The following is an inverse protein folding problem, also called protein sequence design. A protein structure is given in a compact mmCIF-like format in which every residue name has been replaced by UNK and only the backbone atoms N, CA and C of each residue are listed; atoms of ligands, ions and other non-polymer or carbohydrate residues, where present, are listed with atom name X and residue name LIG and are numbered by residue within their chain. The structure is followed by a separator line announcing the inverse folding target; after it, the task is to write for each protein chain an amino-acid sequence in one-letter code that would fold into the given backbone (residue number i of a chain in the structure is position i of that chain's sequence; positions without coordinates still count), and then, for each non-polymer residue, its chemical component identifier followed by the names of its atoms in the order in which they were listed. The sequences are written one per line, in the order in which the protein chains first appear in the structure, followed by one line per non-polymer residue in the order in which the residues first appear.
data_IF_202808985795
#
_entry.id   IF_202808985795
#
_cell.length_a   1.000
_cell.length_b   1.000
_cell.length_c   1.000
_cell.angle_alpha   90.00
_cell.angle_beta   90.00
_cell.angle_gamma   90.00
#
_symmetry.space_group_name_H-M   'P 1'
#
loop_
_entity.id
_entity.type
_entity.pdbx_description
1 polymer ?
#
# COMPACT_ATOMS: atom_id res chain seq x y z
N UNK A 1 -25.19 0.95 -11.22
CA UNK A 1 -24.00 1.76 -10.71
C UNK A 1 -23.68 1.25 -9.49
N UNK A 2 -22.53 0.35 -9.53
CA UNK A 2 -21.89 0.04 -8.65
C UNK A 2 -20.77 0.70 -8.35
N UNK A 3 -20.48 1.69 -7.65
CA UNK A 3 -19.89 2.35 -6.86
C UNK A 3 -18.36 2.11 -6.72
N UNK A 4 -17.46 3.04 -7.34
CA UNK A 4 -16.16 2.94 -7.21
C UNK A 4 -16.01 3.69 -5.84
N UNK A 5 -15.66 2.21 -4.72
CA UNK A 5 -15.38 2.67 -3.36
C UNK A 5 -13.89 2.96 -3.63
N UNK A 6 -13.49 4.10 -4.07
CA UNK A 6 -12.18 4.78 -3.94
C UNK A 6 -12.24 5.59 -2.45
N UNK A 7 -12.60 4.50 -0.99
CA UNK A 7 -12.50 4.70 0.33
C UNK A 7 -11.28 4.49 0.78
N UNK A 8 -10.29 5.81 -0.04
CA UNK A 8 -8.92 5.81 1.12
C UNK A 8 -8.73 7.37 1.06
N UNK A 9 -9.97 7.51 1.97
CA UNK A 9 -10.24 9.06 2.69
C UNK A 9 -9.98 9.28 4.24
N UNK A 10 -8.92 9.43 4.62
CA UNK A 10 -8.32 8.82 6.18
C UNK A 10 -7.21 9.87 6.79
N UNK A 11 -7.33 11.16 5.99
CA UNK A 11 -6.34 11.98 6.44
C UNK A 11 -7.10 12.48 8.27
N UNK A 12 -5.93 11.80 9.15
CA UNK A 12 -5.57 12.42 10.47
C UNK A 12 -4.23 12.46 10.60
N UNK A 13 -3.73 13.02 11.51
CA UNK A 13 -1.91 13.02 11.51
C UNK A 13 -2.00 11.96 12.62
N UNK A 14 -2.47 11.68 13.35
CA UNK A 14 -1.98 10.55 14.12
C UNK A 14 -2.13 8.89 13.78
N UNK A 15 -3.76 9.14 12.15
CA UNK A 15 -3.42 8.09 11.57
C UNK A 15 -2.91 8.14 10.72
N UNK A 16 -1.74 8.61 10.47
CA UNK A 16 -0.67 8.34 9.37
C UNK A 16 0.25 6.96 9.51
N UNK A 17 0.31 6.64 10.42
CA UNK A 17 1.39 5.58 10.88
C UNK A 17 0.13 3.98 11.06
N UNK A 18 -1.26 4.52 11.46
CA UNK A 18 -2.39 3.56 11.34
C UNK A 18 -2.61 2.92 9.87
N UNK A 19 -2.70 4.22 8.66
CA UNK A 19 -2.99 4.15 7.54
C UNK A 19 -1.98 3.55 6.71
N UNK A 20 -0.63 3.95 7.31
CA UNK A 20 0.85 2.98 6.82
C UNK A 20 0.60 1.64 6.85
N UNK A 21 0.28 1.26 8.19
CA UNK A 21 0.23 0.03 8.49
C UNK A 21 -1.07 -0.93 7.89
N UNK A 22 -2.24 -0.43 7.92
CA UNK A 22 -3.35 -1.02 7.27
C UNK A 22 -3.27 -0.83 5.76
N UNK A 23 -2.35 0.06 5.01
CA UNK A 23 -2.19 -0.19 3.65
C UNK A 23 -1.25 -1.61 3.23
N UNK A 24 0.25 -1.77 4.39
CA UNK A 24 1.01 -2.44 4.34
C UNK A 24 0.24 -3.59 4.71
N UNK A 25 -0.63 -3.57 5.79
CA UNK A 25 -1.56 -5.21 5.92
C UNK A 25 -2.15 -5.36 4.53
N UNK A 26 -2.50 -4.73 3.79
CA UNK A 26 -3.63 -5.21 2.88
C UNK A 26 -2.62 -5.13 1.85
N UNK A 27 -1.90 -4.82 1.19
CA UNK A 27 -0.76 -5.64 0.30
C UNK A 27 -0.42 -7.16 0.52
N UNK A 28 -0.16 -7.26 2.07
CA UNK A 28 0.74 -8.46 2.56
C UNK A 28 -0.51 -9.17 2.70
N UNK A 29 -1.65 -9.28 2.91
CA UNK A 29 -2.91 -9.83 3.16
C UNK A 29 -4.10 -9.98 1.89
N UNK A 30 -4.12 -9.70 1.31
CA UNK A 30 -5.22 -9.14 -0.37
C UNK A 30 -4.46 -10.24 -1.14
N UNK A 31 -5.06 -11.06 -1.74
CA UNK A 31 -4.49 -11.62 -2.66
C UNK A 31 -4.92 -11.36 -4.23
N UNK A 32 -4.38 -10.94 -5.21
CA UNK A 32 -3.89 -10.38 -6.29
C UNK A 32 -5.50 -9.85 -6.98
N UNK A 33 -6.08 -10.63 -7.03
CA UNK A 33 -7.43 -10.49 -7.80
C UNK A 33 -8.69 -9.61 -6.88
N UNK A 34 -8.16 -9.07 -5.72
CA UNK A 34 -8.76 -8.69 -4.96
C UNK A 34 -8.93 -6.81 -5.08
N UNK A 35 -7.44 -6.75 -5.42
CA UNK A 35 -7.36 -5.22 -5.68
C UNK A 35 -7.54 -5.45 -7.31
N UNK A 36 -7.55 -3.94 -7.77
CA UNK A 36 -8.26 -3.53 -9.33
C UNK A 36 -6.79 -3.67 -10.14
N UNK A 37 -5.97 -4.13 -10.09
CA UNK A 37 -4.94 -4.23 -11.01
C UNK A 37 -3.82 -4.15 -10.25
N UNK A 38 -2.54 -4.59 -10.68
CA UNK A 38 -1.43 -4.57 -10.17
C UNK A 38 -0.65 -3.15 -9.99
N UNK A 39 -1.46 -2.22 -10.49
CA UNK A 39 -0.85 -0.77 -10.08
C UNK A 39 -1.67 -0.06 -8.60
N UNK A 40 -3.04 -0.55 -8.85
CA UNK A 40 -3.64 -0.12 -7.61
C UNK A 40 -2.73 -0.22 -6.17
N UNK A 41 -2.13 -1.89 -6.09
CA UNK A 41 -1.82 -2.06 -4.79
C UNK A 41 -0.06 -1.68 -5.10
N UNK A 42 0.44 -1.24 -6.37
CA UNK A 42 1.76 -0.25 -6.02
C UNK A 42 1.31 1.18 -5.55
N UNK A 43 0.25 1.78 -5.70
CA UNK A 43 -0.21 2.74 -5.34
C UNK A 43 -0.18 3.15 -4.17
N UNK A 44 -1.38 2.05 -3.47
CA UNK A 44 -1.32 2.49 -2.55
C UNK A 44 0.05 1.14 -1.47
N UNK A 45 0.73 0.55 -1.70
CA UNK A 45 2.18 0.35 -0.94
C UNK A 45 3.11 1.74 -1.12
N UNK A 46 3.20 2.87 -2.06
CA UNK A 46 3.65 3.65 -2.75
C UNK A 46 3.71 5.08 -1.77
N UNK A 47 1.91 5.17 -1.27
CA UNK A 47 1.44 5.80 -0.15
C UNK A 47 1.88 5.21 1.33
N UNK A 48 1.39 4.41 1.52
CA UNK A 48 1.75 3.45 2.90
C UNK A 48 3.67 4.18 3.41
N UNK A 49 4.22 3.79 1.93
CA UNK A 49 6.10 3.93 2.13
C UNK A 49 5.82 5.64 2.77
N UNK A 50 5.59 6.94 1.84
CA UNK A 50 5.32 7.94 2.10
C UNK A 50 4.43 8.23 3.34
N UNK A 51 3.66 7.91 3.63
CA UNK A 51 3.18 7.83 5.31
C UNK A 51 4.39 7.76 6.41
N UNK A 52 5.51 6.75 6.12
CA UNK A 52 6.12 6.14 6.94
C UNK A 52 7.79 7.15 7.09
N UNK A 53 7.60 7.31 5.88
CA UNK A 53 8.75 8.48 5.21
C UNK A 53 8.31 9.30 6.60
N UNK A 54 7.41 10.24 6.41
CA UNK A 54 7.02 11.39 7.11
C UNK A 54 7.26 10.97 8.63
N UNK A 55 6.77 9.80 8.90
CA UNK A 55 6.78 9.10 10.68
C UNK A 55 8.47 8.89 11.50
N UNK A 56 9.27 9.32 9.88
CA UNK A 56 10.32 8.40 10.24
C UNK A 56 10.79 6.89 10.39
N UNK A 57 9.68 6.27 10.59
CA UNK A 57 9.96 4.84 10.18
C UNK A 57 10.36 4.32 9.25
N UNK A 58 11.42 3.94 9.71
CA UNK A 58 12.81 3.63 8.18
C UNK A 58 12.58 1.64 7.99
N UNK A 59 12.08 1.17 9.04
CA UNK A 59 12.33 -0.14 9.29
C UNK A 59 10.95 -0.36 8.56
N UNK A 60 9.49 0.11 8.40
CA UNK A 60 8.70 -0.33 8.10
C UNK A 60 8.62 -0.04 6.44
N UNK A 61 9.53 1.28 6.26
CA UNK A 61 9.68 2.01 5.15
C UNK A 61 10.82 0.93 4.28
N UNK A 62 11.37 0.22 4.62
CA UNK A 62 12.06 -1.05 4.02
C UNK A 62 11.40 -1.99 3.68
N UNK A 63 10.28 -2.70 4.48
CA UNK A 63 9.76 -3.57 3.96
C UNK A 63 8.39 -3.46 2.88
N UNK A 64 7.87 -2.25 3.07
CA UNK A 64 7.05 -1.49 1.95
C UNK A 64 7.99 -1.24 0.51
N UNK A 65 9.24 -1.00 0.47
CA UNK A 65 10.29 -1.07 -0.38
C UNK A 65 10.31 -2.52 -0.95
N UNK A 66 10.65 -3.43 0.09
CA UNK A 66 10.67 -4.75 -0.52
C UNK A 66 9.52 -5.43 -0.92
N UNK A 67 8.30 -4.96 -0.58
CA UNK A 67 7.17 -5.74 -1.03
C UNK A 67 6.84 -5.28 -2.14
N UNK A 68 7.28 -3.74 -2.63
CA UNK A 68 6.84 -2.99 -3.69
C UNK A 68 7.87 -3.59 -5.40
N UNK A 69 8.87 -4.26 -4.29
CA UNK A 69 9.89 -4.91 -5.76
C UNK A 69 9.44 -6.50 -5.88
N UNK A 70 9.04 -7.25 -4.56
CA UNK A 70 8.65 -8.36 -5.14
C UNK A 70 7.15 -8.59 -5.68
N UNK A 71 6.70 -7.19 -5.42
CA UNK A 71 5.37 -7.21 -6.75
C UNK A 71 5.40 -6.74 -8.20
N UNK A 72 6.83 -6.01 -8.12
CA UNK A 72 7.13 -5.64 -9.65
C UNK A 72 7.48 -7.01 -10.63
N UNK A 73 8.05 -7.98 -9.30
CA UNK A 73 8.77 -8.78 -10.04
C UNK A 73 7.67 -10.20 -10.44
N UNK A 74 6.73 -9.86 -10.01
CA UNK A 74 5.63 -10.74 -9.95
C UNK A 74 5.46 -10.34 -11.32
N UNK A 75 5.07 -9.37 -11.38
CA UNK A 75 3.99 -8.24 -12.60
C UNK A 75 4.64 -8.36 -14.07
N UNK A 76 6.15 -8.34 -13.75
CA UNK A 76 6.54 -8.57 -15.10
C UNK A 76 7.07 -9.66 -15.92
N UNK A 77 5.91 -10.72 -15.73
CA UNK A 77 6.36 -11.94 -15.69
C UNK A 77 4.73 -11.99 -16.98
N UNK A 78 3.26 -11.41 -16.63
CA UNK A 78 2.54 -11.50 -17.76
C UNK A 78 2.61 -10.73 -18.81
#
# INVERSE_FOLDING_TARGET
MKLTRDEEEGTCVTGEREKAAALMMACRHLPLPFLSGPCQRKKMLVEAATSLEKIGDKRSLQQCQQLLLQLNAVTAID
#
